data_IF_417720318673
#
_entry.id   IF_417720318673
#
_cell.length_a   1.000
_cell.length_b   1.000
_cell.length_c   1.000
_cell.angle_alpha   90.00
_cell.angle_beta   90.00
_cell.angle_gamma   90.00
#
_symmetry.space_group_name_H-M   'P 1'
#
loop_
_entity.id
_entity.type
_entity.pdbx_description
1 polymer ?
#
# COMPACT_ATOMS: atom_id res chain seq x y z
N UNK A 1 16.71 59.81 27.47
CA UNK A 1 15.41 59.44 26.79
C UNK A 1 15.66 59.42 25.15
N UNK A 2 15.71 58.10 24.92
CA UNK A 2 15.82 57.65 23.40
C UNK A 2 15.23 57.25 23.10
N UNK A 3 14.02 58.49 21.95
CA UNK A 3 13.01 58.10 20.72
C UNK A 3 13.24 56.91 19.72
N UNK A 4 12.34 55.71 20.45
CA UNK A 4 12.61 54.32 19.13
C UNK A 4 12.01 55.10 17.91
N UNK A 5 12.57 55.03 16.78
CA UNK A 5 11.41 55.09 15.54
C UNK A 5 10.36 54.62 15.25
N UNK A 6 9.25 54.53 15.27
CA UNK A 6 7.94 53.80 15.04
C UNK A 6 8.30 53.94 13.02
N UNK A 7 8.30 52.87 12.87
CA UNK A 7 8.03 52.56 11.61
C UNK A 7 6.67 53.10 10.78
N UNK A 8 6.38 53.96 9.58
CA UNK A 8 5.34 53.95 9.27
C UNK A 8 4.04 53.50 8.92
N UNK A 9 2.92 53.15 9.19
CA UNK A 9 2.35 52.46 9.20
C UNK A 9 1.80 51.55 7.84
N UNK A 10 2.48 52.49 6.59
CA UNK A 10 1.93 51.92 5.83
C UNK A 10 3.45 50.81 5.48
N UNK A 11 4.27 51.25 5.83
CA UNK A 11 5.63 50.41 5.39
C UNK A 11 5.74 48.90 5.98
N UNK A 12 4.63 48.96 7.22
CA UNK A 12 4.52 47.63 8.21
C UNK A 12 3.57 46.73 7.24
N UNK A 13 2.42 47.76 6.92
CA UNK A 13 1.49 46.84 6.03
C UNK A 13 2.50 46.56 4.49
N UNK A 14 2.94 46.78 4.03
CA UNK A 14 4.17 46.77 2.87
C UNK A 14 4.34 45.17 2.64
N UNK A 15 5.43 45.87 4.42
CA UNK A 15 6.02 44.38 4.50
C UNK A 15 5.32 43.26 4.69
N UNK A 16 3.96 43.21 5.76
CA UNK A 16 3.47 41.99 5.38
C UNK A 16 2.80 41.13 3.97
N UNK A 17 2.24 42.41 3.88
CA UNK A 17 2.01 41.97 1.96
C UNK A 17 3.00 41.26 1.65
N UNK A 18 3.85 41.29 1.25
CA UNK A 18 5.30 40.94 1.21
C UNK A 18 5.72 39.35 1.70
N UNK A 19 5.52 39.07 2.73
CA UNK A 19 5.28 38.04 3.95
C UNK A 19 4.17 36.80 3.34
N UNK A 20 3.33 37.55 3.34
CA UNK A 20 1.92 36.69 2.55
C UNK A 20 2.35 36.05 1.40
N UNK A 21 2.72 37.28 0.13
CA UNK A 21 3.04 36.80 -1.08
C UNK A 21 4.49 35.35 -1.38
N UNK A 22 5.13 35.28 -0.31
CA UNK A 22 5.95 34.20 0.00
C UNK A 22 5.46 32.45 0.11
N UNK A 23 4.67 32.94 1.10
CA UNK A 23 4.05 31.32 1.85
C UNK A 23 3.21 30.95 0.56
N UNK A 24 2.64 31.29 -0.36
CA UNK A 24 1.79 30.95 -1.56
C UNK A 24 1.90 29.83 -2.32
N UNK A 25 3.04 29.58 -2.71
CA UNK A 25 3.65 29.02 -3.44
C UNK A 25 4.71 27.74 -3.40
N UNK A 26 4.06 26.61 -2.58
CA UNK A 26 4.63 25.49 -2.65
C UNK A 26 3.31 24.88 -3.57
N UNK A 27 3.96 24.01 -4.62
CA UNK A 27 3.36 23.82 -5.41
C UNK A 27 3.03 22.06 -4.98
N UNK A 28 2.06 21.91 -4.09
CA UNK A 28 1.98 20.43 -3.38
C UNK A 28 1.43 19.41 -4.56
N UNK A 29 2.60 18.62 -4.60
CA UNK A 29 2.19 17.62 -5.20
C UNK A 29 1.70 16.29 -4.41
N UNK A 30 -0.11 16.78 -4.64
CA UNK A 30 -0.95 16.01 -3.50
C UNK A 30 -1.56 14.98 -4.52
N UNK A 31 -1.55 14.84 -5.69
CA UNK A 31 -1.52 13.97 -6.42
C UNK A 31 -0.34 13.09 -6.94
N UNK A 32 -0.64 12.02 -5.49
CA UNK A 32 0.57 11.17 -5.60
C UNK A 32 0.67 10.32 -7.25
N UNK A 33 2.18 10.07 -7.63
CA UNK A 33 2.04 9.39 -9.07
C UNK A 33 1.27 8.12 -8.67
N UNK A 34 0.87 7.70 -9.98
CA UNK A 34 0.01 6.52 -10.66
C UNK A 34 1.22 5.39 -10.76
N UNK A 35 1.98 5.43 -10.95
CA UNK A 35 3.56 4.62 -11.32
C UNK A 35 3.31 4.27 -9.79
N UNK A 36 3.32 2.56 -10.27
CA UNK A 36 3.84 1.39 -8.73
C UNK A 36 5.86 2.33 -8.06
N UNK A 37 5.30 2.08 -6.91
CA UNK A 37 6.30 2.77 -6.17
C UNK A 37 7.08 1.45 -5.64
N UNK A 38 8.10 1.20 -5.84
CA UNK A 38 9.58 0.27 -5.01
C UNK A 38 9.33 0.62 -3.20
N UNK A 39 9.30 -1.10 -2.59
CA UNK A 39 9.16 -1.12 -1.39
C UNK A 39 10.15 -1.75 -1.13
N UNK A 40 11.00 -0.72 0.09
CA UNK A 40 12.04 -1.19 0.71
C UNK A 40 11.98 -2.47 1.47
N UNK A 41 12.45 -3.76 0.99
CA UNK A 41 12.26 -4.86 1.96
C UNK A 41 13.31 -4.98 2.39
N UNK A 42 14.65 -4.90 3.06
CA UNK A 42 16.30 -5.15 3.10
C UNK A 42 16.17 -5.61 4.56
N UNK A 43 15.01 -5.05 5.39
CA UNK A 43 14.60 -5.78 6.79
C UNK A 43 13.83 -6.95 6.84
N UNK A 44 13.29 -7.98 5.69
CA UNK A 44 12.93 -8.96 5.88
C UNK A 44 14.48 -10.42 4.83
N UNK A 45 13.94 -11.39 5.80
CA UNK A 45 14.51 -12.28 4.95
C UNK A 45 14.20 -12.54 3.17
N UNK A 46 15.27 -12.20 2.43
CA UNK A 46 15.16 -12.06 1.40
C UNK A 46 15.00 -14.05 0.83
N UNK A 47 14.04 -13.72 -0.49
CA UNK A 47 13.65 -15.21 -0.79
C UNK A 47 14.23 -15.23 -2.10
N UNK A 48 15.20 -15.12 -2.26
CA UNK A 48 15.80 -15.00 -3.80
C UNK A 48 14.36 -14.79 -5.31
N UNK A 49 15.03 -15.55 -6.72
CA UNK A 49 14.41 -14.98 -7.88
C UNK A 49 13.21 -15.99 -7.92
N UNK A 50 13.19 -17.07 -7.20
CA UNK A 50 12.09 -18.20 -7.61
C UNK A 50 11.07 -17.68 -6.50
N UNK A 51 9.52 -17.91 -7.45
CA UNK A 51 8.58 -17.20 -6.52
C UNK A 51 8.50 -18.61 -5.70
N UNK A 52 8.29 -18.39 -4.62
CA UNK A 52 7.00 -19.00 -3.84
C UNK A 52 6.01 -19.47 -4.38
N UNK A 53 5.16 -20.64 -3.62
CA UNK A 53 3.83 -20.31 -4.07
C UNK A 53 2.71 -20.57 -2.80
N UNK A 54 3.43 -20.08 -1.62
CA UNK A 54 2.46 -19.82 -0.46
C UNK A 54 3.35 -18.54 0.41
N UNK A 55 2.57 -17.92 1.35
CA UNK A 55 2.86 -16.67 1.58
C UNK A 55 3.90 -17.35 2.98
N UNK A 56 5.54 -16.92 3.09
CA UNK A 56 6.51 -17.08 3.90
C UNK A 56 6.40 -16.12 4.79
N UNK A 57 5.32 -15.45 5.26
CA UNK A 57 5.09 -14.48 6.37
C UNK A 57 3.94 -14.75 6.66
N UNK A 58 3.23 -16.01 6.90
CA UNK A 58 2.44 -16.88 7.69
C UNK A 58 2.37 -16.70 9.20
N UNK A 59 1.11 -17.21 9.91
CA UNK A 59 1.23 -16.54 11.62
C UNK A 59 2.42 -17.28 12.24
N UNK A 60 2.82 -18.14 11.91
CA UNK A 60 4.04 -19.04 12.51
C UNK A 60 5.44 -18.19 11.91
N UNK A 61 5.11 -17.22 11.11
CA UNK A 61 6.89 -16.92 10.61
C UNK A 61 7.37 -15.83 11.74
N UNK A 62 8.76 -16.21 11.97
CA UNK A 62 9.03 -15.15 13.08
C UNK A 62 9.16 -13.42 12.34
N UNK A 63 9.35 -13.29 10.84
CA UNK A 63 9.67 -12.46 10.62
C UNK A 63 7.91 -11.66 10.01
N UNK A 64 6.95 -12.40 10.74
CA UNK A 64 5.55 -11.78 10.42
C UNK A 64 5.54 -10.16 10.62
N UNK A 65 5.88 -9.90 11.99
CA UNK A 65 5.71 -8.33 12.61
C UNK A 65 6.23 -7.80 11.59
N UNK A 66 7.20 -7.85 11.02
CA UNK A 66 8.07 -6.80 10.18
C UNK A 66 7.36 -6.57 9.04
N UNK A 67 6.77 -8.16 8.33
CA UNK A 67 6.21 -8.33 7.41
C UNK A 67 4.83 -7.52 7.19
N UNK A 68 4.22 -7.06 8.42
CA UNK A 68 3.22 -6.28 8.39
C UNK A 68 2.81 -5.19 8.41
N UNK A 69 4.65 -4.47 8.83
CA UNK A 69 4.45 -3.19 9.18
C UNK A 69 4.94 -2.76 7.20
N UNK A 70 6.14 -3.79 6.63
CA UNK A 70 6.08 -3.46 5.76
C UNK A 70 4.90 -3.16 4.59
N UNK A 71 4.15 -4.71 4.42
CA UNK A 71 3.27 -4.88 4.04
C UNK A 71 1.80 -3.77 4.28
N UNK A 72 1.48 -3.26 5.78
CA UNK A 72 0.85 -2.24 5.76
C UNK A 72 1.25 -0.52 4.61
N UNK A 73 2.38 -0.27 4.93
CA UNK A 73 3.37 0.64 3.90
C UNK A 73 2.83 0.56 2.61
N UNK A 74 3.43 -0.63 2.22
CA UNK A 74 3.20 -0.86 0.74
C UNK A 74 1.77 -0.98 -0.19
N UNK A 75 1.11 -2.03 0.80
CA UNK A 75 -0.52 -1.70 0.71
C UNK A 75 -0.76 -0.08 0.47
N UNK A 76 -1.22 0.67 1.55
CA UNK A 76 -1.47 2.22 1.25
C UNK A 76 -1.16 2.61 -0.09
N UNK A 77 0.61 2.72 0.07
CA UNK A 77 1.17 3.63 -1.16
C UNK A 77 0.75 2.90 -2.70
N UNK A 78 0.59 1.34 -2.72
CA UNK A 78 0.23 0.91 -4.20
C UNK A 78 -0.76 0.18 -4.25
N UNK A 79 -1.65 -0.03 -3.45
CA UNK A 79 -3.21 -0.86 -3.63
C UNK A 79 -4.46 0.47 -3.09
N UNK A 80 -4.31 0.86 -2.15
CA UNK A 80 -5.18 1.51 -1.49
C UNK A 80 -6.26 2.70 -2.39
N UNK A 81 -5.54 3.27 -3.66
CA UNK A 81 -6.02 4.12 -4.12
C UNK A 81 -6.85 2.99 -4.91
N UNK A 82 -6.87 2.15 -5.39
CA UNK A 82 -8.48 1.14 -6.27
C UNK A 82 -8.91 0.17 -5.28
N UNK A 83 -8.47 -0.25 -4.20
CA UNK A 83 -8.84 -1.45 -3.48
C UNK A 83 -9.28 -0.38 -1.94
N UNK A 84 -9.28 0.51 -1.53
CA UNK A 84 -9.58 1.11 -0.74
C UNK A 84 -8.42 1.55 0.45
N UNK A 85 -8.44 2.34 1.61
CA UNK A 85 -7.47 2.41 2.59
C UNK A 85 -7.39 1.30 3.39
N UNK A 86 -6.77 0.78 3.98
CA UNK A 86 -6.81 -0.14 5.08
C UNK A 86 -7.38 -1.68 4.73
N UNK A 87 -7.34 -2.11 2.97
CA UNK A 87 -8.10 -3.17 2.68
C UNK A 87 -9.28 -2.50 2.81
N UNK A 88 -10.28 -1.68 3.03
CA UNK A 88 -11.48 -1.51 3.00
C UNK A 88 -12.41 -0.77 1.83
N UNK A 89 -12.40 -1.86 0.31
CA UNK A 89 -12.73 -1.37 -0.83
C UNK A 89 -14.09 0.06 -0.51
N UNK A 90 -14.27 0.95 -1.31
CA UNK A 90 -15.09 1.83 -1.59
C UNK A 90 -15.71 1.71 -2.74
N UNK A 91 -15.58 -0.07 -3.49
CA UNK A 91 -16.66 -0.07 -4.17
C UNK A 91 -15.77 0.50 -6.11
N UNK A 92 -14.48 0.71 -6.27
CA UNK A 92 -13.68 1.27 -7.19
C UNK A 92 -13.45 -0.12 -7.67
N UNK A 93 -12.79 -0.87 -6.86
CA UNK A 93 -12.14 -2.20 -7.09
C UNK A 93 -12.44 -3.29 -6.04
N UNK A 94 -12.36 -4.60 -6.20
CA UNK A 94 -12.77 -5.36 -5.43
C UNK A 94 -12.20 -5.19 -3.83
N UNK A 95 -12.60 -5.70 -2.60
CA UNK A 95 -12.25 -5.68 -1.60
C UNK A 95 -11.45 -7.01 -0.83
N UNK A 96 -9.84 -6.58 -0.93
CA UNK A 96 -8.93 -7.84 -1.30
C UNK A 96 -9.12 -8.85 0.30
N UNK A 97 -9.81 -7.64 1.25
CA UNK A 97 -10.27 -8.79 2.43
C UNK A 97 -10.92 -10.20 1.81
N UNK A 98 -12.02 -10.28 0.92
CA UNK A 98 -12.75 -10.93 0.43
C UNK A 98 -12.53 -12.25 -0.29
N UNK A 99 -10.96 -11.91 -1.05
CA UNK A 99 -11.05 -12.88 -2.04
C UNK A 99 -11.11 -14.42 -1.71
N UNK A 100 -10.87 -14.43 -0.66
CA UNK A 100 -10.08 -15.82 -0.45
C UNK A 100 -11.20 -16.30 0.76
N UNK A 101 -12.48 -15.66 0.75
CA UNK A 101 -13.45 -16.29 1.91
C UNK A 101 -14.32 -17.29 1.55
N UNK A 102 -14.66 -17.58 0.36
CA UNK A 102 -15.17 -19.11 0.14
C UNK A 102 -14.25 -20.25 0.89
N UNK A 103 -12.58 -20.42 1.05
CA UNK A 103 -11.47 -21.09 1.49
C UNK A 103 -11.67 -20.91 3.07
N UNK A 104 -12.25 -20.20 4.28
CA UNK A 104 -12.24 -20.03 5.26
C UNK A 104 -14.33 -20.70 5.68
N UNK A 105 -15.12 -20.88 4.90
CA UNK A 105 -15.95 -21.50 5.23
C UNK A 105 -15.99 -23.17 4.96
N UNK A 106 -14.63 -23.73 4.26
CA UNK A 106 -14.37 -24.92 4.02
C UNK A 106 -14.00 -25.75 5.47
N UNK A 107 -15.64 -26.92 5.63
CA UNK A 107 -14.71 -27.71 7.40
C UNK A 107 -13.57 -28.59 6.61
N UNK A 108 -13.72 -29.15 6.53
CA UNK A 108 -12.40 -29.82 5.75
C UNK A 108 -10.97 -29.22 6.04
N UNK A 109 -10.00 -29.18 7.01
CA UNK A 109 -8.74 -28.80 7.32
C UNK A 109 -7.80 -28.78 6.00
N UNK A 110 -7.91 -30.20 5.32
CA UNK A 110 -6.62 -30.03 4.49
C UNK A 110 -7.29 -29.88 2.89
N UNK A 111 -8.60 -29.72 2.95
CA UNK A 111 -9.51 -28.96 1.99
C UNK A 111 -9.19 -26.98 1.77
N UNK A 112 -9.54 -27.26 3.09
CA UNK A 112 -9.05 -25.54 3.76
C UNK A 112 -7.79 -24.75 3.48
N UNK A 113 -6.52 -25.78 3.73
CA UNK A 113 -5.47 -25.17 3.17
C UNK A 113 -5.05 -25.27 2.09
N UNK A 114 -5.34 -26.33 1.24
CA UNK A 114 -5.59 -26.53 0.05
C UNK A 114 -5.95 -25.66 -1.01
N UNK A 115 -6.69 -24.61 -0.94
CA UNK A 115 -7.65 -23.45 -1.16
C UNK A 115 -6.69 -22.38 -0.93
N UNK A 116 -6.57 -22.48 0.65
CA UNK A 116 -5.65 -20.83 0.44
C UNK A 116 -4.44 -20.50 -0.18
N UNK A 117 -3.55 -22.11 -0.30
CA UNK A 117 -2.31 -22.22 -1.40
C UNK A 117 -3.04 -21.69 -2.64
N UNK A 118 -4.02 -22.31 -3.32
CA UNK A 118 -4.51 -22.02 -4.61
C UNK A 118 -5.01 -20.51 -4.70
N UNK A 119 -5.00 -19.83 -3.55
CA UNK A 119 -6.07 -18.42 -3.35
C UNK A 119 -4.21 -17.31 -3.08
N UNK A 120 -3.35 -18.22 -2.58
CA UNK A 120 -1.81 -17.35 -2.95
C UNK A 120 -1.06 -17.28 -4.23
N UNK A 121 -1.20 -18.72 -5.02
CA UNK A 121 -1.06 -18.35 -6.61
C UNK A 121 -1.66 -17.72 -7.39
N UNK A 122 -3.20 -17.26 -7.08
CA UNK A 122 -3.66 -16.34 -7.33
C UNK A 122 -3.38 -15.11 -7.54
N UNK A 123 -3.14 -14.98 -6.09
CA UNK A 123 -2.91 -13.94 -5.77
C UNK A 123 -1.78 -13.08 -6.06
N UNK A 124 -0.43 -13.75 -5.99
CA UNK A 124 0.37 -13.63 -6.62
C UNK A 124 1.09 -13.41 -7.73
N UNK A 125 0.09 -14.04 -8.99
CA UNK A 125 -0.14 -14.22 -10.08
C UNK A 125 -0.80 -12.94 -10.76
N UNK A 126 -1.75 -12.31 -9.87
CA UNK A 126 -2.33 -11.71 -10.23
C UNK A 126 -1.68 -9.84 -9.93
N UNK A 127 -1.07 -9.96 -8.47
CA UNK A 127 -0.31 -8.95 -8.78
C UNK A 127 0.97 -8.55 -9.55
N UNK A 128 1.85 -9.45 -10.05
CA UNK A 128 2.91 -9.21 -10.61
C UNK A 128 2.16 -8.87 -12.52
N UNK A 129 1.55 -9.70 -12.75
CA UNK A 129 1.03 -9.68 -14.07
C UNK A 129 -0.44 -8.67 -14.26
N UNK A 130 -1.13 -8.13 -12.99
CA UNK A 130 -1.93 -7.07 -13.15
C UNK A 130 -3.36 -7.75 -13.83
N UNK A 131 -4.08 -7.15 -14.13
CA UNK A 131 -5.30 -7.26 -15.23
C UNK A 131 -5.53 -6.59 -16.12
N UNK A 132 -5.63 -7.10 -17.58
CA UNK A 132 -6.09 -5.87 -18.30
C UNK A 132 -7.28 -7.12 -19.11
N UNK A 133 -8.18 -6.42 -19.94
CA UNK A 133 -9.16 -6.68 -20.73
C UNK A 133 -9.50 -5.84 -21.62
N UNK A 134 -9.45 -6.18 -23.01
CA UNK A 134 -10.16 -5.15 -24.55
C UNK A 134 -8.99 -4.41 -24.36
N UNK A 135 -7.36 -4.62 -23.98
CA UNK A 135 -6.65 -3.63 -24.47
C UNK A 135 -6.35 -2.66 -23.18
N UNK A 136 -7.25 -2.72 -22.11
CA UNK A 136 -7.35 -1.50 -20.91
C UNK A 136 -6.89 -2.30 -19.57
N UNK A 137 -5.97 -1.39 -19.29
CA UNK A 137 -5.79 -1.79 -17.68
C UNK A 137 -6.76 -1.49 -16.60
N UNK A 138 -7.17 -2.43 -15.89
CA UNK A 138 -7.98 -2.78 -15.20
C UNK A 138 -6.91 -2.76 -13.73
N UNK A 139 -5.85 -3.10 -13.34
CA UNK A 139 -5.01 -3.57 -12.28
C UNK A 139 -3.76 -3.49 -13.13
N UNK A 140 -2.76 -2.42 -12.87
CA UNK A 140 -1.68 -2.39 -13.45
C UNK A 140 -0.73 -3.83 -12.59
N UNK A 141 -0.03 -4.19 -13.40
CA UNK A 141 1.51 -5.23 -13.33
C UNK A 141 2.45 -4.82 -12.36
N UNK A 142 2.82 -5.35 -11.10
CA UNK A 142 3.24 -4.81 -10.02
C UNK A 142 5.08 -5.49 -10.59
N UNK A 143 5.03 -6.83 -11.07
CA UNK A 143 6.84 -7.22 -11.26
C UNK A 143 7.49 -6.37 -11.53
N UNK A 144 8.93 -6.40 -11.28
CA UNK A 144 9.89 -5.28 -12.00
C UNK A 144 9.79 -4.25 -10.85
N UNK A 145 8.70 -3.39 -10.40
CA UNK A 145 9.14 -2.89 -9.61
C UNK A 145 8.75 -2.98 -7.85
N UNK A 146 7.76 -3.91 -7.75
CA UNK A 146 7.62 -4.70 -6.32
C UNK A 146 8.11 -6.06 -6.21
N UNK A 147 9.22 -6.07 -5.20
CA UNK A 147 9.90 -7.77 -5.04
C UNK A 147 9.10 -8.63 -4.61
N UNK A 148 9.51 -9.91 -4.84
CA UNK A 148 8.58 -11.22 -4.15
C UNK A 148 8.47 -10.96 -2.46
N UNK A 149 9.23 -10.17 -1.69
CA UNK A 149 9.12 -9.85 -0.51
C UNK A 149 8.48 -8.76 -0.02
N UNK A 150 7.82 -7.71 -1.04
CA UNK A 150 6.76 -6.55 -0.96
C UNK A 150 5.76 -7.43 -1.14
N UNK A 151 5.43 -8.20 -2.16
CA UNK A 151 3.92 -8.70 -2.63
C UNK A 151 3.77 -9.73 -1.43
N UNK A 152 4.49 -10.34 -1.06
CA UNK A 152 4.15 -11.07 0.22
C UNK A 152 3.61 -10.62 1.78
N UNK A 153 4.49 -9.70 1.82
CA UNK A 153 4.29 -8.76 2.98
C UNK A 153 2.64 -7.84 2.76
N UNK A 154 2.26 -7.63 1.38
CA UNK A 154 1.11 -7.26 1.39
C UNK A 154 -0.01 -8.00 1.61
N UNK A 155 0.30 -9.58 0.99
CA UNK A 155 -0.23 -10.55 1.26
C UNK A 155 -0.55 -10.96 3.05
N UNK A 156 0.32 -10.76 3.47
CA UNK A 156 0.09 -11.14 5.16
C UNK A 156 -0.55 -9.58 6.10
N UNK A 157 -0.23 -8.60 4.77
CA UNK A 157 -1.19 -7.71 5.60
C UNK A 157 -2.32 -7.75 5.39
N UNK A 158 -2.90 -7.94 4.36
CA UNK A 158 -4.25 -8.30 3.63
C UNK A 158 -5.17 -9.61 4.78
N UNK A 159 -4.29 -10.65 4.93
CA UNK A 159 -4.90 -12.07 5.66
C UNK A 159 -4.92 -11.70 6.88
N UNK A 160 -4.15 -10.65 7.93
CA UNK A 160 -4.12 -9.35 8.95
C UNK A 160 -5.75 -8.71 9.37
N UNK A 161 -5.97 -7.95 8.17
CA UNK A 161 -6.68 -7.02 8.10
C UNK A 161 -8.35 -8.17 7.96
N UNK A 162 -8.22 -9.25 7.09
CA UNK A 162 -9.24 -10.26 7.13
C UNK A 162 -9.34 -10.79 8.43
N UNK A 163 -8.93 -11.16 9.21
CA UNK A 163 -8.86 -11.50 10.13
C UNK A 163 -9.47 -10.25 11.42
N UNK A 164 -8.80 -9.40 11.35
CA UNK A 164 -9.09 -8.37 12.13
C UNK A 164 -10.97 -7.69 12.24
N UNK A 165 -10.97 -7.85 11.14
CA UNK A 165 -12.44 -7.12 10.64
C UNK A 165 -13.80 -8.35 10.70
N UNK A 166 -13.71 -9.26 10.93
CA UNK A 166 -14.61 -10.24 11.66
C UNK A 166 -15.31 -10.00 12.65
#
# INVERSE_FOLDING_TARGET
MKRTPTLPRLLRHRLLALALAVCGTTATWAHGDMVPQAVDTSSLPQLGEKWLESNPYDKASPARKEALRIGSSAYNQNCARCHGLEALSGGIAPDLRKFDEDCSGLADAAKKAACFKEMDDFYVGTVRRGRTRDGRVYMPPFEGTLTQEAIWSIRSYLEDRRDSTK
#
